data_IF_812972312210
#
_entry.id   IF_812972312210
#
_cell.length_a   1.000
_cell.length_b   1.000
_cell.length_c   1.000
_cell.angle_alpha   90.00
_cell.angle_beta   90.00
_cell.angle_gamma   90.00
#
_symmetry.space_group_name_H-M   'P 1'
#
loop_
_entity.id
_entity.type
_entity.pdbx_description
1 polymer ?
#
# COMPACT_ATOMS: atom_id res chain seq x y z
N UNK A 1 -37.13 50.65 -25.72
CA UNK A 1 -37.54 49.57 -25.89
C UNK A 1 -36.92 47.65 -26.54
N UNK A 2 -36.85 47.26 -27.76
CA UNK A 2 -36.84 46.39 -27.92
C UNK A 2 -35.31 46.02 -28.04
N UNK A 3 -34.12 46.93 -27.96
CA UNK A 3 -32.81 46.70 -28.44
C UNK A 3 -32.28 46.20 -26.77
N UNK A 4 -33.13 47.13 -25.71
CA UNK A 4 -32.37 46.79 -24.41
C UNK A 4 -33.40 45.42 -24.05
N UNK A 5 -34.44 44.69 -24.40
CA UNK A 5 -34.99 42.97 -24.44
C UNK A 5 -33.98 42.61 -25.26
N UNK A 6 -33.19 43.24 -26.41
CA UNK A 6 -31.99 42.24 -26.71
C UNK A 6 -30.46 42.41 -26.00
N UNK A 7 -30.37 43.05 -25.57
CA UNK A 7 -29.33 43.20 -24.35
C UNK A 7 -29.59 42.47 -23.54
N UNK A 8 -30.75 42.36 -22.84
CA UNK A 8 -30.93 41.53 -21.68
C UNK A 8 -31.00 39.56 -22.02
N UNK A 9 -31.56 39.71 -23.60
CA UNK A 9 -31.58 38.11 -24.01
C UNK A 9 -30.11 37.24 -23.79
N UNK A 10 -29.09 38.62 -24.34
CA UNK A 10 -27.49 38.09 -25.17
C UNK A 10 -27.18 37.78 -23.79
N UNK A 11 -27.40 38.68 -22.87
CA UNK A 11 -26.29 38.46 -21.21
C UNK A 11 -26.84 37.54 -20.36
N UNK A 12 -28.34 36.69 -20.66
CA UNK A 12 -28.58 35.51 -20.30
C UNK A 12 -28.49 34.44 -21.06
N UNK A 13 -28.08 34.84 -22.24
CA UNK A 13 -27.76 33.58 -23.15
C UNK A 13 -25.76 33.40 -22.62
N UNK A 14 -25.43 34.82 -22.73
CA UNK A 14 -23.81 34.65 -21.94
C UNK A 14 -23.43 33.94 -20.96
N UNK A 15 -24.64 34.37 -19.93
CA UNK A 15 -24.31 33.61 -18.41
C UNK A 15 -24.90 32.56 -18.47
N UNK A 16 -25.64 32.02 -18.94
CA UNK A 16 -25.81 30.60 -19.45
C UNK A 16 -24.81 29.46 -20.06
N UNK A 17 -24.56 30.67 -21.13
CA UNK A 17 -23.13 29.45 -21.56
C UNK A 17 -21.88 29.85 -20.63
N UNK A 18 -21.53 30.62 -20.07
CA UNK A 18 -20.67 30.77 -18.95
C UNK A 18 -20.89 29.85 -17.95
N UNK A 19 -21.79 29.57 -17.01
CA UNK A 19 -22.04 28.92 -16.19
C UNK A 19 -22.26 27.14 -16.70
N UNK A 20 -22.73 26.48 -18.18
CA UNK A 20 -22.14 25.51 -18.80
C UNK A 20 -20.62 25.37 -18.73
N UNK A 21 -19.94 26.15 -18.76
CA UNK A 21 -18.47 26.33 -19.18
C UNK A 21 -17.74 26.59 -17.77
N UNK A 22 -18.28 26.40 -16.62
CA UNK A 22 -17.96 26.12 -15.27
C UNK A 22 -17.94 24.90 -14.67
N UNK A 23 -18.75 23.63 -15.85
CA UNK A 23 -18.75 22.52 -15.52
C UNK A 23 -17.76 21.66 -16.48
N UNK A 24 -16.91 22.13 -17.33
CA UNK A 24 -15.71 21.59 -17.46
C UNK A 24 -14.74 21.63 -16.74
N UNK A 25 -14.47 20.79 -15.64
CA UNK A 25 -13.65 19.95 -15.02
C UNK A 25 -13.43 18.32 -15.61
N UNK A 26 -12.28 17.94 -15.42
CA UNK A 26 -12.09 16.83 -15.46
C UNK A 26 -13.50 15.97 -15.27
N UNK A 27 -13.89 15.03 -15.81
CA UNK A 27 -14.68 14.12 -16.06
C UNK A 27 -14.44 12.61 -16.25
N UNK A 28 -13.49 12.27 -16.90
CA UNK A 28 -12.90 11.18 -17.33
C UNK A 28 -11.76 10.45 -16.69
N UNK A 29 -12.65 9.44 -15.44
CA UNK A 29 -11.74 8.71 -14.63
C UNK A 29 -10.70 8.07 -14.84
N UNK A 30 -9.88 7.04 -14.25
CA UNK A 30 -9.30 6.27 -14.80
C UNK A 30 -9.75 4.61 -14.81
N UNK A 31 -9.05 3.97 -15.95
CA UNK A 31 -9.46 2.77 -16.76
C UNK A 31 -10.23 1.56 -15.57
N UNK A 32 -11.16 1.13 -15.74
CA UNK A 32 -11.94 0.10 -15.43
C UNK A 32 -10.87 -1.47 -15.22
N UNK A 33 -9.97 -1.26 -16.52
CA UNK A 33 -10.22 -2.70 -17.14
C UNK A 33 -8.51 -2.79 -16.16
N UNK A 34 -8.69 -2.54 -15.35
CA UNK A 34 -6.78 -2.89 -14.91
C UNK A 34 -6.95 -3.71 -14.21
N UNK A 35 -5.80 -4.75 -13.91
CA UNK A 35 -5.81 -6.10 -13.11
C UNK A 35 -4.76 -6.23 -12.83
N UNK A 36 -4.70 -7.11 -11.27
CA UNK A 36 -3.91 -6.76 -10.44
C UNK A 36 -3.40 -8.22 -10.15
N UNK A 37 -2.46 -8.89 -9.96
CA UNK A 37 -1.95 -10.43 -9.35
C UNK A 37 -1.16 -10.45 -8.16
N UNK A 38 -0.93 -11.57 -7.63
CA UNK A 38 -0.19 -11.75 -6.18
C UNK A 38 0.94 -12.12 -6.42
N UNK A 39 2.30 -11.75 -6.17
CA UNK A 39 3.77 -12.75 -6.71
C UNK A 39 3.77 -12.79 -4.98
N UNK A 40 3.72 -14.08 -4.04
CA UNK A 40 4.30 -14.45 -3.00
C UNK A 40 5.50 -14.87 -2.61
N UNK A 41 6.78 -14.50 -3.41
CA UNK A 41 7.65 -14.45 -3.30
C UNK A 41 8.44 -13.27 -2.91
N UNK A 42 7.95 -12.26 -3.66
CA UNK A 42 8.70 -11.33 -3.13
C UNK A 42 7.88 -10.35 -2.33
N UNK A 43 6.40 -10.71 -1.82
CA UNK A 43 5.39 -10.03 -1.59
C UNK A 43 4.99 -8.87 -2.32
N UNK A 44 4.60 -8.70 -3.94
CA UNK A 44 4.30 -7.53 -4.82
C UNK A 44 2.92 -7.85 -4.76
N UNK A 45 1.86 -7.07 -5.18
CA UNK A 45 0.87 -6.72 -6.09
C UNK A 45 1.69 -6.35 -7.28
N UNK A 46 1.52 -7.05 -8.84
CA UNK A 46 1.94 -6.64 -10.21
C UNK A 46 1.36 -6.60 -10.63
N UNK A 47 0.71 -5.74 -11.34
CA UNK A 47 -0.26 -4.74 -12.44
C UNK A 47 0.89 -4.16 -13.72
N UNK A 48 -0.27 -3.21 -14.50
CA UNK A 48 0.14 -2.48 -15.87
C UNK A 48 -0.76 -1.44 -15.25
N UNK A 49 0.14 -0.54 -15.14
CA UNK A 49 -0.15 1.09 -14.77
C UNK A 49 -1.24 1.71 -15.78
N UNK A 50 -2.54 2.06 -14.99
CA UNK A 50 -3.34 2.42 -15.86
C UNK A 50 -3.24 3.84 -16.37
N UNK A 51 -3.92 4.23 -17.30
CA UNK A 51 -4.51 5.91 -17.54
C UNK A 51 -5.43 6.32 -16.76
N UNK A 52 -5.51 7.49 -17.16
CA UNK A 52 -6.09 8.85 -16.54
C UNK A 52 -7.38 9.11 -17.21
N UNK A 53 -7.42 9.50 -18.58
CA UNK A 53 -8.32 9.45 -19.64
C UNK A 53 -7.93 8.01 -19.98
N UNK A 54 -8.83 7.18 -19.46
CA UNK A 54 -8.85 5.69 -19.28
C UNK A 54 -7.57 5.15 -19.43
N UNK A 55 -6.82 5.01 -20.48
CA UNK A 55 -5.46 4.46 -21.26
C UNK A 55 -4.37 5.43 -21.39
N UNK A 56 -4.12 6.72 -21.59
CA UNK A 56 -3.50 7.98 -21.56
C UNK A 56 -3.93 8.54 -20.20
N UNK A 57 -2.55 9.36 -20.09
CA UNK A 57 -1.90 10.07 -18.40
C UNK A 57 -1.41 9.39 -17.68
N UNK A 58 -1.31 9.62 -16.40
CA UNK A 58 -0.90 8.76 -15.48
C UNK A 58 -1.75 9.35 -13.97
N UNK A 59 -2.25 8.28 -13.42
CA UNK A 59 -3.73 8.26 -12.54
C UNK A 59 -2.84 9.08 -11.59
N UNK A 60 -3.81 10.16 -10.46
CA UNK A 60 -2.55 10.76 -9.07
C UNK A 60 -2.22 9.70 -8.05
N UNK A 61 -3.16 8.54 -7.88
CA UNK A 61 -3.22 7.81 -6.26
C UNK A 61 -3.91 6.43 -6.70
N UNK A 62 -2.72 5.14 -6.41
CA UNK A 62 -3.64 4.00 -6.41
C UNK A 62 -4.30 4.27 -4.60
N UNK A 63 -5.42 3.60 -4.44
CA UNK A 63 -5.50 2.65 -3.43
C UNK A 63 -6.34 1.54 -3.18
N UNK A 64 -5.28 1.27 -2.29
CA UNK A 64 -4.96 -0.53 -2.38
C UNK A 64 -5.55 -1.04 -1.05
N UNK A 65 -6.37 -2.18 -0.80
CA UNK A 65 -7.39 -2.78 0.13
C UNK A 65 -7.37 -3.86 0.50
N UNK A 66 -7.34 -4.80 1.32
CA UNK A 66 -7.87 -6.19 2.16
C UNK A 66 -8.53 -5.69 2.88
N UNK A 67 -9.97 -6.79 2.69
CA UNK A 67 -10.18 -7.84 4.20
C UNK A 67 -9.37 -8.69 4.19
N UNK A 68 -9.48 -9.41 5.70
CA UNK A 68 -9.07 -10.39 6.07
C UNK A 68 -10.18 -11.40 5.88
N UNK A 69 -9.94 -12.86 5.91
CA UNK A 69 -10.50 -14.14 6.30
C UNK A 69 -11.95 -13.98 7.13
N UNK A 70 -11.66 -13.54 8.57
CA UNK A 70 -12.41 -13.59 9.66
C UNK A 70 -13.68 -12.16 9.50
N UNK A 71 -13.26 -10.55 8.96
CA UNK A 71 -13.77 -9.79 8.58
C UNK A 71 -15.07 -10.23 7.39
N UNK A 72 -14.18 -11.06 6.59
CA UNK A 72 -14.79 -11.46 5.43
C UNK A 72 -16.28 -12.23 5.99
N UNK A 73 -16.11 -13.61 6.25
CA UNK A 73 -16.56 -14.56 6.60
C UNK A 73 -17.73 -13.87 7.43
N UNK A 74 -17.31 -12.91 8.12
CA UNK A 74 -18.80 -11.83 9.12
C UNK A 74 -19.94 -11.16 7.78
N UNK A 75 -18.73 -10.76 6.91
CA UNK A 75 -19.90 -10.17 5.53
C UNK A 75 -20.86 -11.23 4.69
N UNK A 76 -20.11 -12.48 4.64
CA UNK A 76 -20.59 -13.65 3.89
C UNK A 76 -21.79 -14.51 4.82
N UNK A 77 -21.03 -14.40 5.99
CA UNK A 77 -22.36 -15.27 7.07
C UNK A 77 -21.95 -16.93 6.87
N UNK A 78 -20.53 -17.06 5.87
CA UNK A 78 -19.99 -18.77 6.49
C UNK A 78 -18.40 -18.36 5.90
N UNK A 79 -17.94 -19.13 6.35
CA UNK A 79 -16.34 -19.08 6.25
C UNK A 79 -16.06 -19.03 4.63
N UNK A 80 -14.86 -18.67 4.39
CA UNK A 80 -14.76 -18.47 2.85
C UNK A 80 -14.10 -19.73 2.39
N UNK A 81 -13.54 -20.23 2.47
CA UNK A 81 -14.02 -21.84 2.35
C UNK A 81 -15.57 -22.96 1.38
N UNK A 82 -16.20 -22.32 1.84
CA UNK A 82 -17.20 -22.56 1.80
C UNK A 82 -18.00 -22.00 0.56
N UNK A 83 -17.57 -20.59 0.18
CA UNK A 83 -18.30 -19.61 -0.14
C UNK A 83 -17.18 -19.49 -1.62
N UNK A 84 -18.29 -19.81 -3.22
CA UNK A 84 -17.68 -19.77 -4.51
C UNK A 84 -16.96 -18.05 -4.16
N UNK A 85 -15.52 -18.03 -5.14
CA UNK A 85 -14.91 -17.07 -5.02
C UNK A 85 -15.35 -15.73 -6.06
N UNK A 86 -16.22 -16.07 -6.64
CA UNK A 86 -17.39 -15.28 -7.78
C UNK A 86 -18.09 -14.39 -6.54
N UNK A 87 -18.73 -14.77 -5.69
CA UNK A 87 -19.24 -14.27 -4.76
C UNK A 87 -18.66 -13.11 -3.74
N UNK A 88 -17.18 -14.10 -3.34
CA UNK A 88 -16.19 -13.15 -2.97
C UNK A 88 -15.73 -12.42 -3.37
N UNK A 89 -15.68 -12.33 -4.62
CA UNK A 89 -15.08 -10.84 -5.36
C UNK A 89 -15.86 -9.83 -5.37
N UNK A 90 -17.62 -10.57 -5.22
CA UNK A 90 -18.50 -9.58 -5.74
C UNK A 90 -18.74 -8.25 -4.24
N UNK A 91 -18.57 -9.43 -2.94
CA UNK A 91 -19.10 -8.65 -1.78
C UNK A 91 -17.54 -8.07 -1.86
N UNK A 92 -16.05 -8.32 -1.78
CA UNK A 92 -15.15 -7.63 -1.64
C UNK A 92 -15.13 -6.13 -2.57
N UNK A 93 -15.52 -5.91 -4.05
CA UNK A 93 -15.41 -5.30 -4.81
C UNK A 93 -16.50 -3.87 -4.36
N UNK A 94 -17.54 -4.42 -3.93
CA UNK A 94 -18.40 -3.79 -3.19
C UNK A 94 -18.79 -3.16 -2.38
N UNK A 95 -18.09 -3.83 -1.07
CA UNK A 95 -17.56 -3.24 0.07
C UNK A 95 -16.09 -2.45 -0.23
N UNK A 96 -15.85 -1.83 -1.27
CA UNK A 96 -14.09 -1.02 -1.19
C UNK A 96 -14.58 -0.20 -0.08
N UNK A 97 -15.29 0.50 -0.15
CA UNK A 97 -15.00 1.87 1.28
C UNK A 97 -14.98 1.12 2.46
N UNK A 98 -15.34 0.09 2.95
CA UNK A 98 -15.62 -0.65 4.67
C UNK A 98 -14.00 -1.46 4.35
N UNK A 99 -13.39 -1.44 3.33
CA UNK A 99 -11.98 -2.01 3.36
C UNK A 99 -10.88 -1.81 4.45
N UNK A 100 -9.76 -1.96 4.80
CA UNK A 100 -8.69 -1.52 5.51
C UNK A 100 -7.61 -1.56 4.39
N UNK A 101 -7.14 -0.26 4.18
CA UNK A 101 -6.03 0.84 3.51
C UNK A 101 -5.08 0.15 3.21
N UNK A 102 -4.54 -0.63 2.76
CA UNK A 102 -2.31 -0.74 2.53
C UNK A 102 -2.12 0.91 2.52
N UNK A 103 -0.81 0.38 3.76
CA UNK A 103 -0.60 2.35 3.23
C UNK A 103 1.16 1.86 2.46
N UNK A 104 1.47 3.03 1.91
CA UNK A 104 2.84 3.13 1.10
C UNK A 104 2.65 2.74 -0.35
N UNK A 105 1.78 2.70 -0.79
CA UNK A 105 1.61 2.85 -2.48
C UNK A 105 2.56 3.63 -3.06
N UNK A 106 3.38 2.80 -4.15
CA UNK A 106 4.08 3.74 -5.32
C UNK A 106 3.45 4.75 -5.78
N UNK A 107 4.63 5.51 -6.34
CA UNK A 107 3.78 6.82 -6.87
C UNK A 107 3.75 6.20 -8.04
N UNK A 108 2.40 6.44 -8.98
CA UNK A 108 2.10 6.15 -10.24
C UNK A 108 2.86 6.54 -11.39
N UNK A 109 3.09 5.39 -12.42
CA UNK A 109 3.65 5.53 -13.65
C UNK A 109 2.89 5.66 -14.88
N UNK A 110 3.35 6.03 -16.15
CA UNK A 110 2.70 6.29 -16.85
C UNK A 110 2.10 5.52 -17.54
N UNK A 111 0.47 5.36 -17.65
CA UNK A 111 -0.24 4.18 -18.35
C UNK A 111 0.53 3.14 -19.95
N UNK A 112 0.60 1.99 -19.03
CA UNK A 112 1.30 0.87 -19.94
C UNK A 112 2.20 0.33 -19.40
N UNK A 113 2.81 1.23 -18.03
CA UNK A 113 4.03 0.55 -17.59
C UNK A 113 4.03 -0.57 -16.82
N UNK A 114 4.71 -1.43 -16.70
CA UNK A 114 4.44 -2.46 -15.85
C UNK A 114 5.30 -1.70 -14.15
N UNK A 115 4.45 -2.05 -12.83
CA UNK A 115 4.18 -1.55 -11.94
C UNK A 115 4.21 -2.51 -10.36
N UNK A 116 4.57 -2.29 -9.61
CA UNK A 116 4.17 -3.56 -8.30
C UNK A 116 4.02 -2.22 -7.18
N UNK A 117 3.26 -3.06 -6.22
CA UNK A 117 2.99 -2.38 -5.27
C UNK A 117 3.42 -3.41 -3.78
N UNK A 118 4.48 -3.08 -2.68
CA UNK A 118 4.90 -4.10 -1.75
C UNK A 118 3.68 -4.52 -0.45
N UNK A 119 3.44 -5.46 -0.27
CA UNK A 119 2.77 -5.54 0.41
C UNK A 119 3.40 -6.03 1.90
N UNK A 120 3.43 -5.36 3.21
CA UNK A 120 3.71 -5.71 4.10
C UNK A 120 3.39 -7.13 4.69
N UNK A 121 3.73 -7.73 5.72
CA UNK A 121 3.27 -8.22 6.64
C UNK A 121 1.87 -8.46 7.60
N UNK A 122 1.21 -8.39 7.39
CA UNK A 122 -0.64 -8.24 7.90
C UNK A 122 -0.50 -8.97 9.28
N UNK A 123 -0.39 -10.55 9.19
CA UNK A 123 -0.30 -11.34 10.43
C UNK A 123 0.93 -11.57 10.97
N UNK A 124 0.37 -12.45 12.89
CA UNK A 124 1.66 -12.79 13.59
C UNK A 124 1.44 -14.75 13.52
N UNK A 125 2.16 -14.84 11.99
CA UNK A 125 2.18 -15.99 11.51
C UNK A 125 3.18 -15.25 9.96
N UNK A 126 2.06 -15.30 9.31
CA UNK A 126 1.86 -14.78 7.86
C UNK A 126 0.87 -16.24 6.95
N UNK A 127 -0.05 -16.28 7.81
CA UNK A 127 -0.73 -17.31 7.73
C UNK A 127 -2.39 -17.03 7.45
N UNK A 128 -2.46 -15.88 7.48
CA UNK A 128 -3.97 -15.71 7.21
C UNK A 128 -4.34 -15.09 6.19
N UNK A 129 -5.23 -15.34 5.37
CA UNK A 129 -5.50 -15.30 4.05
C UNK A 129 -6.10 -13.92 3.80
N UNK A 130 -6.11 -12.88 2.82
CA UNK A 130 -6.47 -11.52 2.96
C UNK A 130 -6.84 -11.27 1.41
N UNK A 131 -7.68 -10.92 0.99
CA UNK A 131 -8.64 -10.80 -0.30
C UNK A 131 -8.62 -9.03 -0.83
N UNK A 132 -6.98 -9.03 -1.38
CA UNK A 132 -7.12 -7.57 -2.02
C UNK A 132 -7.91 -7.45 -2.97
N UNK A 133 -7.77 -5.81 -3.29
CA UNK A 133 -8.87 -5.05 -4.62
C UNK A 133 -7.76 -3.67 -4.72
N UNK A 134 -7.87 -2.75 -5.95
CA UNK A 134 -7.68 -1.60 -5.84
C UNK A 134 -8.23 -0.84 -6.77
N UNK A 135 -8.69 0.23 -6.25
CA UNK A 135 -8.32 1.61 -7.43
C UNK A 135 -7.66 2.37 -7.97
N UNK A 136 -7.78 3.09 -8.97
CA UNK A 136 -7.16 4.35 -9.02
C UNK A 136 -7.80 5.56 -9.36
N UNK A 137 -7.46 6.88 -8.83
CA UNK A 137 -7.96 8.05 -9.05
C UNK A 137 -7.05 8.89 -9.45
N UNK A 138 -7.62 9.87 -10.03
CA UNK A 138 -6.90 11.22 -10.72
C UNK A 138 -6.61 12.45 -9.74
N UNK A 139 -6.43 14.01 -10.55
CA UNK A 139 -6.16 14.88 -9.91
C UNK A 139 -7.43 15.37 -9.27
N UNK A 140 -8.31 15.18 -10.07
CA UNK A 140 -9.98 16.20 -9.36
C UNK A 140 -10.93 14.79 -8.78
N UNK A 141 -10.74 13.62 -8.52
CA UNK A 141 -11.32 13.46 -7.75
C UNK A 141 -12.44 12.24 -8.12
N UNK A 142 -12.04 11.18 -9.72
CA UNK A 142 -12.91 10.79 -10.26
C UNK A 142 -11.69 9.25 -9.65
N UNK A 143 -12.58 7.89 -9.89
CA UNK A 143 -12.11 6.81 -9.60
C UNK A 143 -12.58 5.65 -10.68
N UNK A 144 -11.66 4.45 -10.82
CA UNK A 144 -11.96 3.59 -11.77
C UNK A 144 -12.57 2.39 -10.59
N UNK A 145 -13.57 1.56 -11.36
CA UNK A 145 -13.87 0.20 -10.72
C UNK A 145 -12.91 -0.13 -9.74
N UNK A 146 -13.23 -1.03 -8.76
CA UNK A 146 -12.14 -1.81 -8.01
C UNK A 146 -11.81 -3.03 -8.92
N UNK A 147 -10.37 -3.20 -8.74
CA UNK A 147 -9.61 -4.61 -9.58
C UNK A 147 -10.92 -5.53 -9.69
N UNK A 148 -10.02 -7.15 -10.08
CA UNK A 148 -9.89 -8.33 -9.94
C UNK A 148 -9.40 -8.26 -8.45
N UNK A 149 -10.25 -9.48 -7.70
CA UNK A 149 -10.08 -9.56 -6.12
C UNK A 149 -8.98 -10.78 -6.12
N UNK A 150 -7.56 -10.58 -5.10
CA UNK A 150 -6.92 -11.71 -5.68
C UNK A 150 -6.52 -11.66 -3.68
N UNK A 151 -6.59 -13.28 -3.90
CA UNK A 151 -6.47 -13.75 -2.53
C UNK A 151 -4.68 -14.06 -1.99
N UNK A 152 -4.66 -13.55 -0.80
CA UNK A 152 -2.98 -13.80 -1.06
C UNK A 152 -2.81 -14.06 1.14
N UNK A 153 -1.29 -14.49 1.33
CA UNK A 153 -1.18 -14.55 2.32
C UNK A 153 0.08 -13.81 2.87
N UNK A 154 0.30 -13.41 3.65
CA UNK A 154 1.63 -12.41 4.11
C UNK A 154 2.82 -12.70 4.41
N UNK A 155 3.03 -13.98 4.46
CA UNK A 155 4.23 -15.01 4.41
C UNK A 155 5.48 -14.32 4.99
N UNK A 156 5.98 -15.20 6.02
CA UNK A 156 7.61 -14.32 6.52
C UNK A 156 8.97 -14.52 5.09
N UNK A 157 9.27 -13.76 4.37
CA UNK A 157 10.33 -13.40 3.59
C UNK A 157 11.48 -13.34 4.46
N UNK A 158 12.61 -14.55 4.13
CA UNK A 158 13.71 -14.70 5.07
C UNK A 158 14.41 -13.39 4.05
N UNK A 159 15.29 -12.82 4.29
CA UNK A 159 16.01 -11.66 3.96
C UNK A 159 17.68 -11.53 3.97
N UNK A 160 18.35 -10.69 2.98
CA UNK A 160 19.94 -11.14 3.43
C UNK A 160 20.27 -9.42 3.05
N UNK A 161 20.64 -8.73 3.48
CA UNK A 161 20.87 -7.55 3.62
C UNK A 161 22.54 -7.17 3.73
N UNK A 162 23.18 -6.97 2.81
CA UNK A 162 24.56 -7.08 2.23
C UNK A 162 25.07 -4.94 2.77
N UNK A 163 25.24 -4.93 3.91
CA UNK A 163 26.10 -3.76 3.93
C UNK A 163 27.09 -3.14 3.21
N UNK A 164 28.24 -4.10 3.21
CA UNK A 164 29.55 -3.86 2.53
C UNK A 164 28.98 -4.09 0.99
N UNK A 165 28.51 -3.97 0.28
CA UNK A 165 28.00 -3.82 -1.23
C UNK A 165 28.72 -2.61 -1.57
N UNK A 166 29.66 -2.06 -3.09
CA UNK A 166 29.71 -1.06 -3.28
C UNK A 166 28.57 -0.33 -4.25
N UNK A 167 28.28 0.51 -3.52
CA UNK A 167 26.92 1.48 -3.25
C UNK A 167 25.78 1.52 -3.01
N UNK A 168 25.88 0.59 -1.67
CA UNK A 168 25.15 0.35 -0.74
C UNK A 168 24.70 1.89 0.39
N UNK A 169 24.01 2.17 0.48
CA UNK A 169 23.44 3.09 1.61
C UNK A 169 22.92 2.60 2.89
N UNK A 170 22.36 1.06 2.98
CA UNK A 170 21.65 0.15 3.78
C UNK A 170 22.34 0.27 5.31
N UNK A 171 22.00 1.14 6.22
CA UNK A 171 22.53 0.77 7.37
C UNK A 171 23.54 2.15 7.62
N UNK A 172 23.72 3.26 6.77
CA UNK A 172 24.29 4.52 7.32
C UNK A 172 23.98 5.45 7.88
N UNK A 173 23.01 4.40 8.26
CA UNK A 173 21.96 5.25 9.53
C UNK A 173 21.10 4.19 9.84
N UNK A 174 21.92 3.55 11.01
CA UNK A 174 20.96 2.45 11.96
C UNK A 174 20.61 3.49 13.57
N UNK A 175 19.26 3.11 13.86
CA UNK A 175 19.23 3.69 14.95
C UNK A 175 18.81 2.67 15.98
N UNK A 176 19.69 1.95 16.99
CA UNK A 176 18.95 1.92 17.79
C UNK A 176 18.28 2.05 19.06
N UNK A 177 16.98 1.46 18.96
CA UNK A 177 16.30 2.17 19.79
C UNK A 177 14.64 1.41 20.93
N UNK A 178 15.17 1.39 22.05
CA UNK A 178 14.22 0.93 22.65
C UNK A 178 12.87 1.44 22.43
N UNK A 179 12.08 0.73 21.39
CA UNK A 179 10.54 0.97 21.79
C UNK A 179 9.94 -0.72 22.74
N UNK A 180 8.91 -0.04 23.05
CA UNK A 180 8.01 -1.12 23.92
C UNK A 180 9.13 -1.19 25.49
N UNK A 181 9.75 -0.26 25.99
CA UNK A 181 9.94 -0.53 27.27
C UNK A 181 8.95 -0.41 28.68
N UNK A 182 8.28 -1.86 28.22
CA UNK A 182 7.32 -2.15 29.03
C UNK A 182 8.02 -2.46 30.53
N UNK A 183 8.10 -1.30 31.61
CA UNK A 183 8.95 -1.39 32.91
C UNK A 183 8.48 -2.55 33.49
N UNK A 184 7.31 -2.65 34.06
CA UNK A 184 6.63 -3.32 34.74
C UNK A 184 6.30 -4.90 34.94
N UNK A 185 7.53 -5.94 34.25
CA UNK A 185 7.32 -7.64 34.55
C UNK A 185 8.43 -7.72 35.30
N UNK A 186 8.11 -8.18 36.44
CA UNK A 186 9.30 -9.37 37.34
C UNK A 186 9.61 -10.82 37.22
N UNK A 187 9.14 -11.10 35.64
CA UNK A 187 8.83 -12.23 35.71
C UNK A 187 9.62 -13.03 34.77
N UNK A 188 10.56 -13.91 34.65
CA UNK A 188 11.23 -14.41 33.38
C UNK A 188 10.94 -14.42 31.95
N UNK A 189 9.61 -13.93 31.92
CA UNK A 189 9.71 -14.82 31.04
C UNK A 189 9.20 -13.71 29.23
N UNK A 190 10.05 -14.16 28.74
CA UNK A 190 10.00 -13.06 27.15
C UNK A 190 10.50 -11.16 27.10
N UNK A 191 11.69 -11.34 27.33
CA UNK A 191 12.41 -10.21 26.12
C UNK A 191 13.58 -9.85 26.66
N UNK A 192 14.68 -10.14 25.51
CA UNK A 192 15.80 -8.86 25.26
C UNK A 192 16.24 -9.18 23.97
N UNK A 193 16.40 -8.35 23.31
CA UNK A 193 16.54 -7.88 21.94
C UNK A 193 15.76 -6.48 21.30
N UNK A 194 16.81 -5.38 21.19
CA UNK A 194 16.58 -4.27 21.10
C UNK A 194 16.01 -3.99 19.32
N UNK A 195 14.37 -3.36 19.08
CA UNK A 195 14.19 -2.53 18.44
C UNK A 195 14.92 -2.08 17.36
N UNK A 196 14.94 -2.60 15.96
CA UNK A 196 16.72 -2.02 15.36
C UNK A 196 15.43 -0.56 14.16
N UNK A 197 15.76 0.27 13.94
CA UNK A 197 15.59 1.13 13.10
C UNK A 197 16.70 1.06 12.25
N UNK A 198 16.51 0.64 10.74
CA UNK A 198 17.51 0.94 9.70
C UNK A 198 17.64 1.84 8.62
N UNK A 199 18.10 3.04 8.33
CA UNK A 199 17.39 3.66 6.88
C UNK A 199 17.94 3.35 5.61
N UNK A 200 17.47 3.13 4.54
CA UNK A 200 18.02 3.24 3.60
C UNK A 200 18.25 4.39 2.55
N UNK A 201 18.90 5.62 2.62
CA UNK A 201 18.71 6.41 2.05
C UNK A 201 19.07 6.28 0.34
N UNK A 202 19.01 5.30 0.18
CA UNK A 202 19.83 5.43 -1.60
C UNK A 202 18.04 4.41 -2.12
N UNK A 203 17.46 4.03 -1.27
CA UNK A 203 15.88 3.85 -1.51
C UNK A 203 14.79 4.75 -0.81
N UNK A 204 14.78 5.92 -0.14
CA UNK A 204 14.49 6.85 0.61
C UNK A 204 13.64 5.89 1.63
N UNK A 205 13.95 4.79 2.15
CA UNK A 205 13.01 3.93 2.77
C UNK A 205 13.58 3.86 4.25
N UNK A 206 12.72 3.97 5.65
CA UNK A 206 12.86 3.20 6.63
C UNK A 206 12.66 1.88 6.86
N UNK A 207 13.49 0.83 7.19
CA UNK A 207 13.38 -0.73 7.26
C UNK A 207 13.23 0.00 9.52
N UNK A 208 12.11 -0.84 9.62
CA UNK A 208 11.79 -0.79 11.32
C UNK A 208 11.68 -2.40 11.52
N UNK A 209 12.79 -3.35 12.40
CA UNK A 209 12.87 -4.61 12.65
C UNK A 209 12.17 -4.81 14.24
N UNK A 210 11.70 -5.60 14.64
CA UNK A 210 10.84 -5.98 15.74
C UNK A 210 11.90 -7.11 16.30
N UNK A 211 12.55 -6.61 17.17
CA UNK A 211 13.56 -7.38 18.44
C UNK A 211 13.00 -8.91 18.54
N UNK A 212 13.73 -10.02 17.69
CA UNK A 212 13.80 -11.18 18.25
C UNK A 212 14.66 -11.78 18.75
N UNK A 213 14.75 -13.16 19.34
CA UNK A 213 15.64 -13.56 20.37
C UNK A 213 17.02 -13.85 19.37
N UNK A 214 18.23 -12.91 19.82
CA UNK A 214 19.43 -12.98 19.41
C UNK A 214 19.67 -11.79 18.15
N UNK A 215 18.87 -10.67 18.07
CA UNK A 215 18.91 -9.97 16.93
C UNK A 215 19.76 -8.85 17.33
N UNK A 216 21.09 -8.30 16.87
CA UNK A 216 22.38 -7.66 17.48
C UNK A 216 23.34 -8.70 18.15
N UNK A 217 22.81 -10.18 18.73
CA UNK A 217 23.74 -10.88 19.63
C UNK A 217 24.58 -11.36 18.77
N UNK A 218 24.72 -11.57 17.65
CA UNK A 218 25.90 -12.23 17.05
C UNK A 218 26.03 -11.41 15.85
N UNK A 219 25.36 -11.64 14.31
CA UNK A 219 25.25 -11.34 13.30
C UNK A 219 25.39 -9.91 12.41
N UNK A 220 26.41 -9.39 12.92
CA UNK A 220 27.42 -8.68 11.92
C UNK A 220 28.66 -9.58 11.89
N UNK A 221 28.69 -10.31 10.94
CA UNK A 221 29.59 -10.74 10.28
C UNK A 221 30.81 -10.05 9.90
N UNK A 222 31.54 -10.51 10.20
CA UNK A 222 33.09 -10.02 9.25
C UNK A 222 33.41 -9.08 7.88
N UNK A 223 32.29 -9.74 6.95
CA UNK A 223 31.75 -9.59 5.92
C UNK A 223 31.27 -8.39 5.44
N UNK A 224 30.60 -7.58 6.93
CA UNK A 224 29.16 -6.93 6.93
C UNK A 224 27.94 -7.03 5.87
N UNK A 225 27.66 -8.38 6.25
CA UNK A 225 26.32 -9.16 5.64
C UNK A 225 25.41 -9.18 6.90
N UNK A 226 24.02 -8.95 7.04
CA UNK A 226 23.52 -8.96 8.20
C UNK A 226 21.82 -10.22 7.69
N UNK A 227 21.89 -11.35 7.85
CA UNK A 227 21.02 -12.56 7.82
C UNK A 227 19.99 -12.04 8.84
N UNK A 228 18.81 -12.13 8.24
CA UNK A 228 17.35 -12.91 8.66
C UNK A 228 16.65 -13.71 8.98
N UNK A 229 17.31 -15.00 9.60
CA UNK A 229 17.13 -16.47 8.66
C UNK A 229 16.04 -17.02 9.38
N UNK A 230 14.90 -16.37 10.64
CA UNK A 230 14.22 -16.83 11.00
C UNK A 230 12.82 -15.27 11.41
N UNK A 231 11.48 -15.57 11.10
CA UNK A 231 10.55 -14.90 11.91
C UNK A 231 11.16 -14.94 13.76
N UNK A 232 11.83 -15.31 14.24
CA UNK A 232 12.16 -15.38 15.39
C UNK A 232 13.56 -14.65 15.81
N UNK A 233 13.98 -13.97 14.99
CA UNK A 233 15.32 -12.85 14.64
C UNK A 233 14.83 -11.89 14.09
N UNK A 234 14.47 -10.85 13.19
CA UNK A 234 13.80 -9.93 13.28
C UNK A 234 12.78 -10.25 11.48
N UNK A 235 11.56 -9.10 11.74
CA UNK A 235 10.63 -8.95 10.34
C UNK A 235 10.72 -7.89 10.14
N UNK A 236 10.25 -7.34 8.60
CA UNK A 236 10.49 -5.84 8.09
C UNK A 236 8.71 -5.62 7.94
N UNK A 237 8.42 -5.43 9.22
CA UNK A 237 7.10 -4.66 9.18
C UNK A 237 6.45 -3.42 8.73
N UNK A 238 7.65 -2.58 8.26
CA UNK A 238 7.16 -1.40 7.49
C UNK A 238 8.53 -0.18 6.44
N UNK A 239 7.69 -0.31 5.40
CA UNK A 239 8.53 0.38 4.78
C UNK A 239 8.18 2.11 4.59
N UNK A 240 9.07 3.03 4.21
CA UNK A 240 8.29 3.91 3.67
C UNK A 240 9.09 5.22 3.95
N UNK A 241 8.97 6.35 3.37
CA UNK A 241 9.29 7.75 3.09
C UNK A 241 9.45 8.20 4.64
N UNK A 242 11.08 8.51 5.31
CA UNK A 242 11.47 8.87 6.62
C UNK A 242 10.30 10.30 6.74
N UNK A 243 10.28 11.24 5.86
CA UNK A 243 9.61 12.37 6.31
C UNK A 243 8.11 12.53 6.72
N UNK A 244 7.39 11.58 6.23
CA UNK A 244 6.09 11.04 6.45
C UNK A 244 5.73 9.92 7.28
N UNK A 245 6.49 9.15 7.83
CA UNK A 245 6.18 8.19 8.78
C UNK A 245 6.60 8.43 10.12
N UNK A 246 7.33 9.41 10.44
CA UNK A 246 8.15 10.29 11.88
C UNK A 246 7.67 11.57 11.44
N UNK A 247 6.29 11.93 12.10
CA UNK A 247 6.13 13.35 11.83
C UNK A 247 7.46 14.83 12.46
N UNK A 248 6.62 15.53 11.53
CA UNK A 248 7.79 17.22 11.83
C UNK A 248 7.10 17.72 13.13
#
# INVERSE_FOLDING_TARGET
MQLFNRLIKLFILFQVVVILSCTVGDDTGPTDDTVITFNSINKTIEFIAPGDDGITGIVTIYDLRYFDEFELALLLGDTVDNVPFVTIQQVVQSMFADATQIQGEEFPQSSGTAQSIFIPRLDIFGETRYYLTMVSRDEVGNQSSPTNVVEATTGFVGSSFINSSEGSCFGQSIAGVKIDEREDRSDDEFRDGDDIIIGDPCLDTVYVFFGGKGFGDRDANSDGIFNLPSPDSADITIRGVPGTMFGA
#
